data_IF_951282213224
#
_entry.id   IF_951282213224
#
_cell.length_a   1.000
_cell.length_b   1.000
_cell.length_c   1.000
_cell.angle_alpha   90.00
_cell.angle_beta   90.00
_cell.angle_gamma   90.00
#
_symmetry.space_group_name_H-M   'P 1'
#
loop_
_entity.id
_entity.type
_entity.pdbx_description
1 polymer ?
#
# COMPACT_ATOMS: atom_id res chain seq x y z
N UNK A 1 18.73 -9.53 0.31
CA UNK A 1 18.92 -8.22 0.06
C UNK A 1 20.37 -8.07 -0.03
N UNK A 2 20.92 -7.60 -0.85
CA UNK A 2 22.41 -6.92 -1.36
C UNK A 2 21.99 -5.52 -1.81
N UNK A 3 22.67 -4.73 -0.61
CA UNK A 3 22.82 -3.01 -1.29
C UNK A 3 23.90 -3.06 -2.32
N UNK A 4 23.70 -2.12 -3.20
CA UNK A 4 24.57 -1.90 -4.32
C UNK A 4 24.67 0.08 -4.16
N UNK A 5 25.97 0.12 -3.38
CA UNK A 5 26.33 1.29 -3.11
C UNK A 5 27.54 1.90 -4.28
N UNK A 6 26.41 2.98 -4.92
CA UNK A 6 27.07 3.62 -6.00
C UNK A 6 27.89 4.42 -5.16
N UNK A 7 29.68 4.58 -5.58
CA UNK A 7 30.08 5.60 -4.96
C UNK A 7 31.48 5.84 -6.20
N UNK A 8 30.76 6.74 -6.97
CA UNK A 8 32.10 7.99 -7.91
C UNK A 8 33.25 7.80 -7.01
N UNK A 9 34.56 7.22 -7.86
CA UNK A 9 35.85 7.13 -7.49
C UNK A 9 36.64 8.15 -8.12
N UNK A 10 36.50 9.83 -7.34
CA UNK A 10 37.49 10.66 -7.31
C UNK A 10 38.74 10.32 -6.95
N UNK A 11 39.97 10.14 -7.99
CA UNK A 11 41.50 9.42 -7.94
C UNK A 11 42.44 9.91 -7.31
N UNK A 12 41.93 10.83 -5.73
CA UNK A 12 42.50 11.40 -5.15
C UNK A 12 42.48 10.66 -3.73
N UNK A 13 41.65 9.23 -3.50
CA UNK A 13 41.57 9.14 -2.15
C UNK A 13 42.54 7.86 -2.07
N UNK A 14 43.54 7.35 -2.91
CA UNK A 14 44.26 6.19 -3.04
C UNK A 14 44.96 6.31 -1.93
N UNK A 15 45.53 7.85 -1.17
CA UNK A 15 46.58 7.36 0.15
C UNK A 15 45.67 7.21 1.31
N UNK A 16 44.58 6.86 1.30
CA UNK A 16 44.06 6.26 3.10
C UNK A 16 44.59 5.34 3.16
N UNK A 17 44.50 4.07 2.43
CA UNK A 17 44.63 3.06 2.95
C UNK A 17 46.19 2.57 3.32
N UNK A 18 47.40 4.15 3.10
CA UNK A 18 48.91 3.58 3.65
C UNK A 18 48.33 4.14 5.18
N UNK A 19 47.56 4.60 5.63
CA UNK A 19 47.42 4.65 7.16
C UNK A 19 47.55 2.87 7.89
N UNK A 20 48.30 2.64 8.18
CA UNK A 20 48.43 1.40 8.80
C UNK A 20 47.70 1.71 10.09
N UNK A 21 46.92 0.67 10.70
CA UNK A 21 46.21 0.82 12.02
C UNK A 21 47.06 0.98 12.83
N UNK A 22 47.81 1.93 13.83
CA UNK A 22 48.73 2.09 14.74
C UNK A 22 48.98 0.93 15.77
N UNK A 23 49.87 0.04 16.09
CA UNK A 23 50.26 -1.36 16.58
C UNK A 23 50.20 -0.49 18.32
N UNK A 24 50.34 0.53 18.81
CA UNK A 24 50.31 1.18 19.74
C UNK A 24 49.25 1.87 20.54
N UNK A 25 47.67 2.30 19.44
CA UNK A 25 46.61 2.60 19.76
C UNK A 25 45.65 1.33 20.59
N UNK A 26 45.71 0.23 19.96
CA UNK A 26 44.84 -0.60 21.07
C UNK A 26 45.40 -1.02 22.60
N UNK A 27 46.61 -0.42 22.64
CA UNK A 27 47.41 -0.83 23.99
C UNK A 27 47.51 0.40 24.52
N UNK A 28 47.23 1.36 23.73
CA UNK A 28 47.17 2.76 24.62
C UNK A 28 45.62 2.78 25.15
N UNK A 29 45.28 2.40 24.29
CA UNK A 29 43.23 2.61 24.78
C UNK A 29 42.94 1.32 26.00
N UNK A 30 43.55 0.26 25.81
CA UNK A 30 43.69 -0.65 27.06
C UNK A 30 44.52 -0.07 28.26
N UNK A 31 45.00 0.62 28.20
CA UNK A 31 45.86 1.27 29.13
C UNK A 31 45.10 2.16 29.84
N UNK A 32 44.60 3.10 28.97
CA UNK A 32 43.37 4.53 29.07
C UNK A 32 42.22 4.10 29.77
N UNK A 33 41.76 2.75 29.26
CA UNK A 33 40.43 2.09 29.92
C UNK A 33 40.39 1.86 31.46
N UNK A 34 41.73 1.15 31.65
CA UNK A 34 42.05 0.82 33.17
C UNK A 34 42.92 2.35 33.98
N UNK A 35 42.66 3.18 33.66
CA UNK A 35 43.02 4.31 34.28
C UNK A 35 42.34 4.59 35.00
N UNK A 36 42.53 5.05 36.44
CA UNK A 36 41.75 5.78 37.61
C UNK A 36 42.33 7.02 37.91
N UNK A 37 41.46 8.14 37.75
CA UNK A 37 41.62 9.34 37.88
C UNK A 37 41.18 9.63 39.08
N UNK A 38 41.98 10.63 39.78
CA UNK A 38 41.35 10.89 41.76
C UNK A 38 41.28 12.70 41.21
N UNK A 39 40.06 12.98 41.26
CA UNK A 39 39.88 14.69 41.08
C UNK A 39 38.82 15.41 42.10
N UNK A 40 39.10 16.83 41.50
CA UNK A 40 38.22 17.61 42.42
C UNK A 40 36.43 17.20 42.81
N UNK A 41 36.08 16.56 41.66
CA UNK A 41 34.63 15.59 41.49
C UNK A 41 34.87 14.56 42.16
N UNK A 42 35.76 13.91 42.95
CA UNK A 42 35.92 12.54 43.02
C UNK A 42 36.56 11.62 42.46
N UNK A 43 36.35 10.17 42.39
CA UNK A 43 36.80 9.43 41.56
C UNK A 43 36.39 8.99 40.04
N UNK A 44 36.93 9.05 39.02
CA UNK A 44 36.99 9.07 38.00
C UNK A 44 36.98 7.57 37.39
N UNK A 45 35.77 6.65 36.96
CA UNK A 45 36.39 5.39 36.58
C UNK A 45 35.81 5.46 35.26
N UNK A 46 36.55 5.18 33.84
CA UNK A 46 36.36 4.30 32.80
C UNK A 46 35.67 3.35 32.56
N UNK A 47 34.39 2.30 32.62
CA UNK A 47 34.48 0.88 31.88
C UNK A 47 33.97 1.46 30.70
N UNK A 48 34.41 0.59 29.63
CA UNK A 48 33.82 0.36 28.11
C UNK A 48 33.74 1.66 27.60
N UNK A 49 34.97 2.68 28.23
CA UNK A 49 34.55 3.98 27.17
C UNK A 49 33.56 5.02 27.86
N UNK A 50 33.13 4.21 28.86
CA UNK A 50 31.63 5.04 29.84
C UNK A 50 32.02 5.64 31.10
N UNK A 51 32.11 6.93 31.10
CA UNK A 51 32.07 7.38 32.65
C UNK A 51 31.12 6.20 34.12
N UNK A 52 31.69 5.58 34.83
CA UNK A 52 31.15 5.05 35.25
C UNK A 52 31.07 5.86 36.54
N UNK A 53 29.56 6.85 36.67
CA UNK A 53 29.10 7.80 38.05
C UNK A 53 29.46 6.78 39.23
N UNK A 54 29.99 6.78 40.10
CA UNK A 54 29.86 5.98 41.62
C UNK A 54 29.33 6.84 41.78
N UNK A 55 27.68 6.94 42.25
CA UNK A 55 27.18 7.34 43.36
C UNK A 55 26.79 7.30 44.58
N UNK A 56 27.93 7.72 44.67
CA UNK A 56 28.66 8.16 46.77
C UNK A 56 28.30 9.58 47.13
N UNK A 57 27.24 9.93 46.54
CA UNK A 57 26.19 11.24 46.65
C UNK A 57 24.76 11.41 46.36
N UNK A 58 24.21 11.03 47.61
CA UNK A 58 22.94 12.14 48.22
C UNK A 58 21.42 11.63 46.97
N UNK A 59 21.80 11.06 46.20
CA UNK A 59 20.82 10.95 44.60
C UNK A 59 19.93 9.51 44.70
N UNK A 60 19.17 9.36 45.77
CA UNK A 60 18.61 8.26 46.18
C UNK A 60 17.57 8.29 44.57
N UNK A 61 17.04 7.52 43.74
CA UNK A 61 16.59 7.27 43.23
C UNK A 61 15.09 7.27 44.16
N UNK A 62 14.40 7.23 44.98
CA UNK A 62 13.62 7.44 45.58
C UNK A 62 13.00 8.70 45.97
N UNK A 63 11.79 8.59 45.04
CA UNK A 63 11.05 9.98 44.72
C UNK A 63 10.79 10.76 46.17
N UNK A 64 10.96 9.92 46.99
CA UNK A 64 11.31 10.57 48.86
C UNK A 64 11.62 11.90 48.97
N UNK A 65 13.02 12.30 48.07
CA UNK A 65 13.74 13.38 48.43
C UNK A 65 13.44 14.51 47.18
N UNK A 66 12.53 14.31 45.82
CA UNK A 66 12.11 15.43 45.42
C UNK A 66 11.21 16.20 46.12
N UNK A 67 11.17 17.34 45.88
CA UNK A 67 10.33 18.20 46.01
C UNK A 67 8.93 18.70 45.33
N UNK A 68 8.25 19.38 45.70
CA UNK A 68 6.48 19.12 44.72
C UNK A 68 7.25 19.90 43.26
N UNK A 69 6.93 18.41 41.79
CA UNK A 69 6.78 18.61 40.95
C UNK A 69 5.46 19.88 40.42
N UNK A 70 6.13 21.04 40.28
CA UNK A 70 5.84 22.26 39.28
C UNK A 70 5.31 22.13 38.26
N UNK A 71 4.26 22.11 37.64
CA UNK A 71 4.24 21.56 36.31
C UNK A 71 3.88 23.37 35.58
N UNK A 72 3.99 23.39 34.03
CA UNK A 72 4.17 24.72 33.66
C UNK A 72 2.40 25.26 33.81
N UNK A 73 2.02 26.02 34.29
CA UNK A 73 0.87 27.47 34.90
C UNK A 73 0.85 26.74 36.26
N UNK A 74 1.94 26.76 37.29
CA UNK A 74 1.89 26.60 38.86
C UNK A 74 0.99 25.48 39.31
N UNK A 75 0.39 24.67 38.27
CA UNK A 75 0.03 23.39 39.23
C UNK A 75 0.84 22.51 39.44
N UNK A 76 0.66 22.18 40.83
CA UNK A 76 0.97 20.81 41.35
C UNK A 76 0.49 19.28 40.78
N UNK A 77 -0.33 19.42 39.95
CA UNK A 77 -1.16 18.19 39.52
C UNK A 77 -0.73 18.00 38.37
N UNK A 78 -0.30 16.25 38.23
CA UNK A 78 0.45 15.90 37.29
C UNK A 78 -0.66 16.17 36.29
N UNK A 79 -0.39 17.00 34.74
CA UNK A 79 -1.41 16.39 33.74
C UNK A 79 -1.88 15.87 32.76
N UNK A 80 -2.97 15.24 33.33
CA UNK A 80 -3.27 14.00 31.97
C UNK A 80 -2.66 14.30 30.77
N UNK A 81 -1.79 13.29 30.25
CA UNK A 81 -1.08 13.59 29.26
C UNK A 81 -1.93 13.74 27.34
N UNK A 82 -1.89 13.24 26.57
CA UNK A 82 -2.63 12.94 25.54
C UNK A 82 -4.30 13.08 25.82
N UNK A 83 -5.17 14.17 26.30
CA UNK A 83 -6.38 14.39 26.27
C UNK A 83 -7.23 14.69 25.01
N UNK A 84 -8.15 13.33 24.63
CA UNK A 84 -8.94 13.53 23.31
C UNK A 84 -9.62 14.83 23.60
N UNK A 85 -9.93 15.95 23.10
CA UNK A 85 -10.56 17.21 22.93
C UNK A 85 -11.89 16.77 23.38
N UNK A 86 -12.76 16.52 24.77
CA UNK A 86 -14.02 16.84 24.33
C UNK A 86 -15.22 17.44 23.61
N UNK A 87 -14.65 18.37 22.98
CA UNK A 87 -15.10 19.31 22.04
C UNK A 87 -14.59 19.68 20.44
N UNK A 88 -14.59 18.44 19.57
CA UNK A 88 -14.28 18.46 18.47
C UNK A 88 -14.94 17.28 17.82
N UNK A 89 -15.63 17.70 16.35
CA UNK A 89 -15.66 16.06 15.89
C UNK A 89 -14.84 15.94 14.89
N UNK A 90 -14.76 14.34 15.27
CA UNK A 90 -13.76 13.60 14.52
C UNK A 90 -13.78 13.56 12.79
N UNK A 91 -13.47 14.20 12.34
CA UNK A 91 -13.57 14.47 10.64
C UNK A 91 -13.00 13.19 10.04
N UNK A 92 -13.61 12.56 9.50
CA UNK A 92 -13.12 11.17 8.92
C UNK A 92 -13.33 11.38 7.13
N UNK A 93 -11.99 11.46 6.26
CA UNK A 93 -12.09 11.60 5.17
C UNK A 93 -12.68 10.33 4.05
N UNK A 94 -13.71 10.34 3.37
CA UNK A 94 -14.15 9.37 2.68
C UNK A 94 -13.69 9.22 1.10
N UNK A 95 -13.22 8.60 -0.12
CA UNK A 95 -12.44 8.92 -1.24
C UNK A 95 -13.82 8.94 -1.92
N UNK A 96 -14.37 9.62 -2.68
CA UNK A 96 -15.33 9.41 -4.41
C UNK A 96 -14.60 8.82 -5.10
N UNK A 97 -15.27 7.65 -5.30
CA UNK A 97 -14.60 6.22 -6.10
C UNK A 97 -16.04 6.35 -7.73
N UNK A 98 -15.62 6.57 -8.79
CA UNK A 98 -16.24 6.56 -10.02
C UNK A 98 -15.80 4.96 -10.48
N UNK A 99 -17.09 4.33 -10.41
CA UNK A 99 -17.24 3.06 -11.78
C UNK A 99 -17.26 1.86 -10.01
N UNK A 100 -16.66 0.88 -10.55
CA UNK A 100 -16.84 -0.18 -9.90
C UNK A 100 -16.24 0.18 -8.29
N UNK A 101 -16.98 -0.06 -7.17
CA UNK A 101 -16.58 0.52 -6.16
C UNK A 101 -17.44 1.16 -5.44
N UNK A 102 -18.91 1.44 -6.11
CA UNK A 102 -20.05 2.36 -5.47
C UNK A 102 -21.12 0.91 -4.16
N UNK A 103 -20.50 -0.02 -4.51
CA UNK A 103 -21.08 -1.04 -3.82
C UNK A 103 -20.14 -0.82 -2.10
N UNK A 104 -19.01 -0.39 -2.01
CA UNK A 104 -18.32 -0.29 -0.97
C UNK A 104 -17.97 0.73 -0.38
N UNK A 105 -18.43 2.04 -1.61
CA UNK A 105 -18.54 3.38 -0.96
C UNK A 105 -19.14 3.94 -2.22
N UNK A 106 -20.49 4.35 -1.62
CA UNK A 106 -21.19 5.19 -2.16
C UNK A 106 -21.68 6.40 -1.58
N UNK A 107 -20.90 7.90 -2.28
CA UNK A 107 -20.77 9.23 -1.83
C UNK A 107 -22.22 10.14 -3.15
N UNK A 108 -23.16 10.05 -2.35
CA UNK A 108 -23.94 10.85 -2.79
C UNK A 108 -23.66 12.65 -2.73
N UNK A 109 -23.51 13.37 -3.55
CA UNK A 109 -23.73 14.98 -3.64
C UNK A 109 -25.18 15.31 -3.88
N UNK A 110 -25.75 15.83 -2.67
CA UNK A 110 -27.15 16.78 -2.63
C UNK A 110 -26.58 18.01 -3.05
N UNK A 111 -26.69 18.49 -4.73
CA UNK A 111 -26.03 19.74 -4.81
C UNK A 111 -27.14 21.30 -4.19
N UNK A 112 -28.63 20.60 -3.70
CA UNK A 112 -29.62 21.67 -3.21
C UNK A 112 -29.20 22.10 -1.99
N UNK A 113 -29.20 21.03 -1.13
CA UNK A 113 -29.06 20.75 0.65
C UNK A 113 -27.99 21.05 1.02
N UNK A 114 -26.64 20.48 0.55
CA UNK A 114 -24.89 20.75 0.83
C UNK A 114 -24.70 19.00 2.22
N UNK A 115 -26.03 18.53 1.94
CA UNK A 115 -25.67 17.56 2.57
C UNK A 115 -25.39 16.02 1.60
N UNK A 116 -24.10 15.68 2.27
CA UNK A 116 -22.95 14.91 1.79
C UNK A 116 -23.73 13.21 2.44
N UNK A 117 -24.72 12.35 1.95
CA UNK A 117 -25.08 11.08 2.03
C UNK A 117 -23.66 9.98 1.50
N UNK A 118 -23.53 9.46 2.60
CA UNK A 118 -22.29 8.53 2.96
C UNK A 118 -22.74 7.08 3.23
N UNK A 119 -22.63 6.31 2.25
CA UNK A 119 -23.16 4.77 2.46
C UNK A 119 -22.22 3.91 1.64
N UNK A 120 -22.06 2.33 2.18
CA UNK A 120 -21.19 1.98 1.21
C UNK A 120 -20.83 0.76 2.66
N UNK A 121 -20.06 -0.82 2.15
CA UNK A 121 -20.27 -1.47 3.10
C UNK A 121 -19.05 -0.82 3.84
N UNK A 122 -17.63 -0.54 3.60
CA UNK A 122 -16.71 0.34 4.19
C UNK A 122 -17.25 1.24 5.56
N UNK A 123 -18.18 1.76 5.37
CA UNK A 123 -18.82 2.99 5.81
C UNK A 123 -19.79 2.39 7.37
N UNK A 124 -20.55 1.26 6.44
CA UNK A 124 -21.02 0.70 7.82
C UNK A 124 -20.41 -0.01 8.65
N UNK A 125 -19.28 -0.90 7.95
CA UNK A 125 -18.28 -1.68 9.11
C UNK A 125 -17.78 -0.32 10.05
N UNK A 126 -17.20 0.76 9.62
CA UNK A 126 -16.71 2.07 10.30
C UNK A 126 -17.83 2.25 11.40
N UNK A 127 -18.79 2.39 11.50
CA UNK A 127 -20.32 2.97 12.31
C UNK A 127 -20.71 1.47 13.02
N UNK A 128 -19.99 0.57 12.65
CA UNK A 128 -20.38 -0.82 13.92
C UNK A 128 -18.99 -0.43 14.65
N UNK A 129 -18.12 -0.26 14.27
CA UNK A 129 -16.86 -0.01 15.19
C UNK A 129 -16.97 1.18 16.44
N UNK A 130 -17.48 2.12 16.20
CA UNK A 130 -17.76 3.35 16.43
C UNK A 130 -18.74 3.20 17.77
N UNK A 131 -19.49 2.24 17.15
CA UNK A 131 -21.03 1.93 18.03
C UNK A 131 -20.19 0.79 19.53
N UNK A 132 -19.14 0.16 18.99
CA UNK A 132 -18.48 -0.89 19.18
C UNK A 132 -17.38 -0.05 20.86
N UNK A 133 -16.88 0.97 20.61
CA UNK A 133 -16.15 1.89 21.31
C UNK A 133 -17.10 2.59 22.91
N UNK A 134 -16.18 1.96 23.96
CA UNK A 134 -16.62 2.51 25.16
C UNK A 134 -16.97 3.94 26.05
N UNK A 135 -16.79 4.91 24.39
CA UNK A 135 -16.95 6.13 24.59
C UNK A 135 -18.06 6.79 23.28
N UNK A 136 -18.84 7.66 23.32
CA UNK A 136 -19.25 8.39 22.30
C UNK A 136 -18.66 9.48 21.89
N UNK A 137 -17.69 9.29 20.37
CA UNK A 137 -17.51 10.07 19.70
C UNK A 137 -18.11 10.89 18.34
N UNK A 138 -18.52 11.98 18.65
CA UNK A 138 -19.03 12.35 17.06
C UNK A 138 -17.85 12.90 16.21
N UNK A 139 -18.92 12.31 15.08
CA UNK A 139 -17.41 12.02 13.57
C UNK A 139 -18.64 12.94 12.58
N UNK A 140 -18.00 13.53 11.70
CA UNK A 140 -18.40 14.02 10.17
C UNK A 140 -17.61 13.21 8.98
N UNK A 141 -18.52 13.03 8.21
CA UNK A 141 -17.90 12.46 6.70
C UNK A 141 -17.44 13.49 6.17
N UNK A 142 -16.14 13.72 5.54
CA UNK A 142 -15.67 14.50 4.47
C UNK A 142 -14.88 14.15 3.03
N UNK A 143 -15.95 14.14 2.25
CA UNK A 143 -16.24 13.22 1.16
C UNK A 143 -14.92 14.20 -0.14
N UNK A 144 -13.89 13.55 -0.69
CA UNK A 144 -13.44 13.45 -1.17
C UNK A 144 -12.84 13.06 -2.96
N UNK A 145 -13.13 14.14 -3.49
CA UNK A 145 -13.07 13.67 -5.27
C UNK A 145 -11.61 14.04 -5.53
N UNK A 146 -11.39 12.78 -6.26
CA UNK A 146 -10.19 12.75 -6.79
C UNK A 146 -9.89 13.36 -8.63
N UNK A 147 -9.74 14.38 -8.74
CA UNK A 147 -10.07 14.77 -10.26
C UNK A 147 -8.75 14.62 -11.43
N UNK A 148 -7.71 13.55 -11.25
CA UNK A 148 -6.98 13.22 -12.29
C UNK A 148 -5.85 12.31 -11.91
N UNK A 149 -5.22 11.30 -12.68
CA UNK A 149 -4.22 10.67 -13.08
C UNK A 149 -3.14 10.38 -12.10
N UNK A 150 -2.77 11.26 -11.18
CA UNK A 150 -1.24 11.25 -10.34
C UNK A 150 -2.11 10.70 -8.98
N UNK A 151 -1.95 9.42 -8.99
CA UNK A 151 -2.28 8.40 -7.63
C UNK A 151 -1.36 8.64 -6.71
N UNK A 152 0.16 9.16 -7.04
CA UNK A 152 0.95 9.56 -6.01
C UNK A 152 1.38 10.40 -5.34
N UNK A 153 0.81 11.80 -6.01
CA UNK A 153 1.18 12.85 -5.53
C UNK A 153 0.18 13.83 -4.68
N UNK A 154 -1.09 13.42 -4.88
CA UNK A 154 -2.34 13.98 -3.91
C UNK A 154 -2.40 13.18 -2.42
N UNK A 155 -2.18 11.69 -2.77
CA UNK A 155 -2.71 11.35 -1.62
C UNK A 155 -1.52 11.64 0.41
N UNK A 156 -0.39 12.17 -0.54
CA UNK A 156 0.75 12.47 0.52
C UNK A 156 -0.01 13.71 1.54
N UNK A 157 0.10 14.69 0.62
CA UNK A 157 -1.03 15.52 1.38
C UNK A 157 -2.48 16.00 1.86
N UNK A 158 -3.40 14.64 1.13
CA UNK A 158 -4.65 14.70 2.10
C UNK A 158 -4.83 13.72 2.78
N UNK A 159 -3.82 12.52 3.16
CA UNK A 159 -3.74 11.84 4.47
C UNK A 159 -2.91 12.90 5.20
N UNK A 160 -2.12 13.02 4.81
CA UNK A 160 -1.54 14.55 6.04
C UNK A 160 -2.47 15.20 6.95
N UNK A 161 -3.13 15.98 6.08
CA UNK A 161 -4.52 16.77 6.32
C UNK A 161 -6.18 15.98 7.17
N UNK A 162 -5.94 14.98 6.61
CA UNK A 162 -7.05 14.14 7.22
C UNK A 162 -6.73 12.86 7.59
N UNK A 163 -7.04 13.42 8.98
CA UNK A 163 -7.02 11.82 9.92
C UNK A 163 -7.62 11.59 10.46
N UNK A 164 -8.67 10.40 10.75
CA UNK A 164 -8.84 9.31 9.63
C UNK A 164 -9.21 9.58 8.18
N UNK A 165 -8.88 8.20 7.75
CA UNK A 165 -9.99 8.33 6.28
C UNK A 165 -10.28 6.86 6.63
N UNK A 166 -11.87 6.50 5.77
CA UNK A 166 -12.42 5.16 5.76
C UNK A 166 -12.55 5.40 4.25
N UNK A 167 -12.94 4.03 3.92
CA UNK A 167 -13.31 3.75 2.39
C UNK A 167 -12.54 2.89 1.77
N UNK A 168 -12.04 2.51 0.23
CA UNK A 168 -11.95 1.39 -0.11
C UNK A 168 -10.65 1.80 -0.59
N UNK A 169 -9.53 1.66 0.56
CA UNK A 169 -8.12 1.91 0.37
C UNK A 169 -7.12 0.88 0.62
N UNK A 170 -6.21 0.54 -0.94
CA UNK A 170 -5.40 -0.36 -0.80
C UNK A 170 -3.99 -0.23 -0.10
N UNK A 171 -3.73 -1.38 0.90
CA UNK A 171 -2.24 -1.10 1.39
C UNK A 171 -0.93 -1.16 0.60
N UNK A 172 -0.59 0.22 0.46
CA UNK A 172 0.57 0.33 -0.65
C UNK A 172 1.44 0.25 0.78
N UNK A 173 2.62 0.08 -0.18
CA UNK A 173 4.00 -0.04 0.95
C UNK A 173 4.59 1.18 1.03
N UNK A 174 4.74 1.99 0.22
CA UNK A 174 4.75 3.55 -0.04
C UNK A 174 4.08 4.16 0.96
N UNK A 175 2.78 3.47 1.61
CA UNK A 175 2.12 4.49 2.45
C UNK A 175 2.20 4.43 3.42
N UNK A 176 2.58 3.00 3.43
CA UNK A 176 2.37 2.41 5.06
C UNK A 176 3.97 3.11 5.84
N UNK A 177 4.91 3.43 5.47
CA UNK A 177 5.55 4.92 5.76
C UNK A 177 5.46 5.73 6.63
N UNK A 178 4.02 6.28 6.22
CA UNK A 178 3.76 7.94 6.60
C UNK A 178 2.33 7.48 7.39
N UNK A 179 1.55 6.51 7.48
CA UNK A 179 -0.08 6.37 7.76
C UNK A 179 0.00 4.74 8.32
N UNK A 180 -0.75 4.54 9.18
CA UNK A 180 -0.83 3.50 10.24
C UNK A 180 -2.06 2.96 9.65
N UNK A 181 -2.24 1.55 8.95
CA UNK A 181 -3.43 0.85 8.24
C UNK A 181 -4.26 0.05 9.36
N UNK A 182 -5.57 0.05 9.58
CA UNK A 182 -5.86 -1.05 9.91
C UNK A 182 -5.76 -2.63 9.79
N UNK A 183 -6.58 -3.89 10.34
CA UNK A 183 -6.64 -4.95 9.76
C UNK A 183 -6.97 -5.09 8.76
N UNK A 184 -7.14 -5.51 7.29
CA UNK A 184 -7.87 -5.90 6.15
C UNK A 184 -9.07 -6.53 7.01
N UNK A 185 -10.26 -6.33 6.75
CA UNK A 185 -11.24 -6.53 6.31
C UNK A 185 -11.98 -7.82 5.69
N UNK A 186 -11.49 -7.58 4.47
CA UNK A 186 -10.93 -8.01 2.68
C UNK A 186 -10.22 -8.61 2.70
N UNK A 187 -9.90 -9.55 1.45
CA UNK A 187 -9.17 -10.25 0.50
C UNK A 187 -8.92 -8.97 -0.68
N UNK A 188 -7.63 -8.78 -0.71
CA UNK A 188 -7.36 -7.93 -1.83
C UNK A 188 -7.15 -8.88 -2.70
N UNK A 189 -7.51 -8.80 -4.39
CA UNK A 189 -7.17 -9.57 -5.56
C UNK A 189 -7.34 -8.85 -6.31
N UNK A 190 -6.44 -9.12 -7.55
CA UNK A 190 -6.56 -8.58 -8.86
C UNK A 190 -7.32 -9.65 -10.01
N UNK A 191 -8.38 -8.98 -10.21
CA UNK A 191 -8.98 -9.71 -11.04
C UNK A 191 -9.25 -8.85 -12.98
N UNK A 192 -8.89 -9.97 -13.91
CA UNK A 192 -8.81 -8.80 -15.35
C UNK A 192 -10.53 -9.00 -15.73
N UNK A 193 -11.05 -8.48 -15.63
CA UNK A 193 -12.51 -8.25 -16.55
C UNK A 193 -12.28 -7.68 -17.91
N UNK A 194 -12.69 -9.51 -18.65
CA UNK A 194 -12.90 -9.34 -20.00
C UNK A 194 -14.14 -8.81 -20.67
N UNK A 195 -14.01 -8.03 -21.25
CA UNK A 195 -15.53 -8.49 -22.20
C UNK A 195 -15.78 -9.29 -22.91
N UNK A 196 -16.79 -9.97 -22.58
CA UNK A 196 -16.84 -11.63 -23.34
C UNK A 196 -17.78 -11.13 -24.87
N UNK A 197 -16.85 -10.83 -25.66
CA UNK A 197 -16.95 -10.86 -27.33
C UNK A 197 -17.89 -11.86 -27.63
N UNK A 198 -19.48 -10.94 -27.87
CA UNK A 198 -20.82 -12.13 -28.30
C UNK A 198 -20.12 -13.09 -29.38
N UNK A 199 -21.10 -14.68 -28.96
CA UNK A 199 -20.17 -15.47 -29.93
C UNK A 199 -20.78 -14.92 -31.32
N UNK A 200 -20.47 -14.59 -32.35
CA UNK A 200 -20.67 -14.72 -33.50
C UNK A 200 -20.70 -16.51 -34.22
N UNK A 201 -19.95 -16.79 -33.41
CA UNK A 201 -20.30 -18.47 -33.56
C UNK A 201 -21.21 -19.73 -33.53
N UNK A 202 -22.21 -18.71 -33.32
CA UNK A 202 -23.57 -19.64 -32.74
C UNK A 202 -23.94 -19.84 -34.60
N UNK A 203 -23.31 -19.75 -35.44
CA UNK A 203 -23.87 -20.50 -36.98
C UNK A 203 -22.92 -21.96 -37.05
N UNK A 204 -24.11 -22.76 -37.40
CA UNK A 204 -23.52 -24.01 -37.36
C UNK A 204 -23.12 -24.22 -38.77
N UNK A 205 -22.83 -23.07 -39.70
CA UNK A 205 -22.37 -22.93 -40.83
C UNK A 205 -20.79 -22.25 -40.54
N UNK A 206 -19.89 -22.51 -39.42
CA UNK A 206 -18.57 -22.62 -38.96
C UNK A 206 -18.00 -23.82 -39.37
N UNK A 207 -18.49 -24.59 -39.72
CA UNK A 207 -17.49 -25.81 -40.10
C UNK A 207 -17.95 -25.80 -41.40
N UNK A 208 -18.83 -25.15 -42.52
CA UNK A 208 -18.65 -25.35 -43.65
C UNK A 208 -17.48 -24.09 -44.17
N UNK A 209 -16.92 -23.14 -43.41
CA UNK A 209 -16.10 -22.24 -43.30
C UNK A 209 -14.70 -22.83 -44.05
N UNK A 210 -14.06 -24.17 -43.38
CA UNK A 210 -13.11 -24.57 -43.90
C UNK A 210 -12.84 -25.27 -45.15
N UNK A 211 -14.33 -26.05 -45.71
CA UNK A 211 -14.59 -26.58 -46.69
C UNK A 211 -14.47 -25.84 -48.01
N UNK A 212 -13.65 -25.36 -48.42
CA UNK A 212 -13.60 -24.15 -49.53
C UNK A 212 -14.64 -23.92 -50.75
N UNK A 213 -15.76 -23.31 -50.80
CA UNK A 213 -16.69 -23.72 -51.55
C UNK A 213 -16.42 -23.73 -53.17
N UNK A 214 -14.90 -23.34 -53.49
CA UNK A 214 -14.15 -23.41 -54.87
C UNK A 214 -14.17 -25.18 -55.20
N UNK A 215 -13.80 -25.57 -53.90
CA UNK A 215 -13.59 -27.39 -53.81
C UNK A 215 -14.84 -27.94 -54.41
N UNK A 216 -16.15 -27.72 -53.21
CA UNK A 216 -17.20 -28.12 -53.71
C UNK A 216 -18.01 -28.46 -55.15
N UNK A 217 -18.15 -27.09 -55.49
CA UNK A 217 -17.94 -26.60 -56.76
C UNK A 217 -16.93 -27.82 -58.13
N UNK A 218 -15.63 -27.51 -57.80
CA UNK A 218 -14.60 -28.63 -58.64
C UNK A 218 -15.16 -30.48 -58.42
N UNK A 219 -16.29 -30.45 -57.42
CA UNK A 219 -16.12 -31.93 -57.12
C UNK A 219 -17.89 -31.73 -57.68
N UNK A 220 -18.40 -31.29 -58.13
CA UNK A 220 -19.84 -31.46 -58.55
C UNK A 220 -19.60 -31.34 -59.99
N UNK A 221 -18.86 -30.24 -60.30
CA UNK A 221 -18.39 -30.62 -62.04
C UNK A 221 -18.19 -31.53 -62.24
N UNK A 222 -17.14 -32.40 -61.77
CA UNK A 222 -16.16 -33.43 -62.15
C UNK A 222 -17.56 -34.44 -62.29
N UNK A 223 -18.16 -35.24 -60.86
CA UNK A 223 -19.23 -35.59 -60.82
C UNK A 223 -20.46 -35.52 -62.23
N UNK A 224 -20.74 -34.57 -62.64
CA UNK A 224 -21.58 -33.94 -63.61
C UNK A 224 -20.59 -34.48 -65.15
N UNK A 225 -19.53 -34.25 -65.23
CA UNK A 225 -18.45 -34.46 -65.71
C UNK A 225 -18.68 -36.65 -66.54
N UNK A 226 -18.35 -36.90 -65.44
CA UNK A 226 -18.23 -38.58 -65.20
C UNK A 226 -20.14 -38.78 -65.85
N UNK A 227 -20.80 -38.48 -65.12
CA UNK A 227 -21.92 -38.83 -65.29
C UNK A 227 -22.54 -38.36 -67.19
N UNK A 228 -21.90 -37.65 -67.46
CA UNK A 228 -22.11 -37.38 -68.98
C UNK A 228 -21.29 -37.91 -69.73
N UNK A 229 -20.10 -38.84 -69.79
CA UNK A 229 -18.90 -39.64 -70.16
C UNK A 229 -19.88 -41.36 -70.25
N UNK A 230 -20.49 -41.40 -68.81
CA UNK A 230 -21.04 -42.87 -68.76
C UNK A 230 -22.27 -43.01 -69.80
N UNK A 231 -23.03 -41.53 -69.64
CA UNK A 231 -24.14 -41.53 -70.56
C UNK A 231 -23.79 -41.73 -71.73
N UNK A 232 -22.92 -41.29 -72.44
CA UNK A 232 -22.71 -40.93 -73.91
C UNK A 232 -21.97 -42.94 -74.34
N UNK A 233 -21.07 -43.43 -73.26
CA UNK A 233 -20.51 -44.58 -73.47
C UNK A 233 -21.48 -45.35 -73.48
N UNK A 234 -23.02 -45.65 -72.67
CA UNK A 234 -23.94 -46.13 -73.10
C UNK A 234 -24.71 -46.30 -73.44
N UNK A 235 -25.14 -44.68 -74.25
CA UNK A 235 -26.04 -44.74 -75.34
C UNK A 235 -25.46 -44.91 -76.67
N UNK A 236 -23.92 -45.36 -76.92
CA UNK A 236 -23.92 -45.91 -78.13
C UNK A 236 -23.93 -47.41 -78.53
N UNK A 237 -24.12 -48.17 -77.00
CA UNK A 237 -24.30 -49.67 -77.11
C UNK A 237 -25.95 -49.78 -76.91
N UNK A 238 -26.82 -48.86 -76.52
CA UNK A 238 -28.41 -49.10 -76.25
C UNK A 238 -29.23 -47.94 -76.59
N UNK A 239 -30.18 -48.05 -77.84
CA UNK A 239 -30.28 -47.19 -78.50
C UNK A 239 -32.07 -46.73 -78.08
N UNK A 240 -32.54 -47.25 -76.79
CA UNK A 240 -33.80 -47.70 -76.15
C UNK A 240 -33.90 -46.19 -75.22
N UNK A 241 -32.86 -45.14 -75.40
CA UNK A 241 -33.07 -44.20 -73.98
C UNK A 241 -32.85 -42.53 -75.17
#
# INVERSE_FOLDING_TARGET
WALAMAAETNDKLSNLCALGVSQIGPKFIGKYLQSKFKGLSREFILIDGQLKVSSTSRYSSSKANLGNITWLGESSIAPKGLVIPKSGKLRVGVPVIKGFGSELVDVNWNTTTNLTYVAGHCIDVFKAVMETLPYSISYEFVPFQNASSSIARKYNYFFKIMMPVVGDITIIANLSLYVDFALPFTESGVLMVVPVKGDEQKNAWIFLKPLAMDLQFATGTFIIFIGFVVWILGHRVNDEF
#
